data_IF_148455009432
#
_entry.id   IF_148455009432
#
_cell.length_a   1.000
_cell.length_b   1.000
_cell.length_c   1.000
_cell.angle_alpha   90.00
_cell.angle_beta   90.00
_cell.angle_gamma   90.00
#
_symmetry.space_group_name_H-M   'P 1'
#
loop_
_entity.id
_entity.type
_entity.pdbx_description
1 polymer ?
2 non-polymer ?
3 non-polymer ?
4 water ?
#
# COMPACT_ATOMS: atom_id res chain seq x y z
N UNK A 7 -2.96 20.48 -26.35
CA UNK A 7 -1.84 20.41 -25.41
C UNK A 7 -1.08 19.11 -25.56
N UNK A 8 -0.79 18.46 -24.43
CA UNK A 8 -0.12 17.17 -24.43
C UNK A 8 -1.10 16.06 -24.08
N UNK A 9 -2.13 15.89 -24.90
CA UNK A 9 -3.16 14.91 -24.64
C UNK A 9 -3.21 13.83 -25.72
N UNK A 10 -3.75 12.67 -25.37
CA UNK A 10 -3.95 11.59 -26.32
C UNK A 10 -5.43 11.38 -26.61
N UNK A 11 -5.77 11.08 -27.87
CA UNK A 11 -7.17 10.85 -28.25
C UNK A 11 -7.63 9.44 -27.90
N UNK A 12 -6.83 8.73 -27.11
CA UNK A 12 -7.12 7.34 -26.77
C UNK A 12 -8.46 7.18 -26.07
N UNK A 13 -9.34 6.37 -26.67
CA UNK A 13 -10.65 6.12 -26.09
C UNK A 13 -10.70 4.72 -25.48
N UNK A 14 -11.12 4.64 -24.23
CA UNK A 14 -11.20 3.38 -23.52
C UNK A 14 -11.62 3.59 -22.08
N UNK A 15 -11.50 2.55 -21.26
CA UNK A 15 -11.85 2.65 -19.86
C UNK A 15 -10.76 2.07 -18.96
N UNK A 16 -10.66 2.61 -17.74
CA UNK A 16 -9.68 2.12 -16.77
C UNK A 16 -10.29 2.04 -15.38
N UNK A 17 -10.53 0.82 -14.91
CA UNK A 17 -11.13 0.60 -13.60
C UNK A 17 -10.07 0.14 -12.61
N UNK A 18 -9.87 0.92 -11.55
CA UNK A 18 -8.88 0.58 -10.54
C UNK A 18 -9.53 0.26 -9.20
N UNK A 19 -9.29 -0.95 -8.70
CA UNK A 19 -9.75 -1.34 -7.38
C UNK A 19 -8.59 -1.33 -6.41
N UNK A 20 -8.58 -0.36 -5.51
CA UNK A 20 -7.44 -0.19 -4.59
C UNK A 20 -7.90 0.02 -3.16
N UNK A 21 -6.92 0.18 -2.26
CA UNK A 21 -7.22 0.39 -0.85
C UNK A 21 -7.21 1.86 -0.49
N UNK A 22 -7.44 2.16 0.79
CA UNK A 22 -7.50 3.53 1.26
C UNK A 22 -6.14 4.22 1.25
N UNK A 23 -5.13 3.54 1.78
CA UNK A 23 -3.79 4.09 1.85
C UNK A 23 -3.25 4.46 0.48
N UNK A 24 -3.47 3.58 -0.49
CA UNK A 24 -3.03 3.82 -1.86
C UNK A 24 -3.78 4.98 -2.48
N UNK A 25 -5.09 5.03 -2.26
CA UNK A 25 -5.94 6.06 -2.84
C UNK A 25 -5.70 7.43 -2.21
N UNK A 26 -5.12 7.44 -1.02
CA UNK A 26 -4.98 8.68 -0.27
C UNK A 26 -3.58 9.30 -0.38
N UNK A 27 -2.56 8.45 -0.50
CA UNK A 27 -1.19 8.93 -0.44
C UNK A 27 -0.34 8.56 -1.67
N UNK A 28 -0.69 7.46 -2.34
CA UNK A 28 0.12 6.96 -3.44
C UNK A 28 -0.45 7.31 -4.82
N UNK A 29 -1.76 7.34 -4.94
CA UNK A 29 -2.43 7.54 -6.22
C UNK A 29 -2.74 8.98 -6.68
N UNK A 30 -3.20 9.87 -5.78
CA UNK A 30 -3.60 11.24 -6.16
C UNK A 30 -2.69 11.93 -7.18
N UNK A 31 -1.37 11.76 -7.04
CA UNK A 31 -0.44 12.35 -7.98
C UNK A 31 -0.51 11.70 -9.35
N UNK A 32 -0.56 10.37 -9.36
CA UNK A 32 -0.61 9.60 -10.60
C UNK A 32 -1.93 9.83 -11.34
N UNK A 33 -3.02 9.87 -10.58
CA UNK A 33 -4.36 10.04 -11.15
C UNK A 33 -4.54 11.35 -11.90
N UNK A 34 -4.07 12.45 -11.31
CA UNK A 34 -4.21 13.76 -11.92
C UNK A 34 -3.42 13.86 -13.24
N UNK A 35 -2.19 13.38 -13.22
CA UNK A 35 -1.35 13.39 -14.40
C UNK A 35 -1.90 12.50 -15.51
N UNK A 36 -2.65 11.49 -15.11
CA UNK A 36 -3.25 10.55 -16.05
C UNK A 36 -4.45 11.17 -16.75
N UNK A 37 -5.38 11.72 -15.96
CA UNK A 37 -6.62 12.27 -16.50
C UNK A 37 -6.39 13.50 -17.37
N UNK A 38 -5.32 14.23 -17.10
CA UNK A 38 -4.94 15.38 -17.93
C UNK A 38 -4.47 14.90 -19.29
N UNK A 39 -3.92 13.69 -19.31
CA UNK A 39 -3.34 13.12 -20.53
C UNK A 39 -4.36 12.33 -21.34
N UNK A 40 -5.24 11.62 -20.65
CA UNK A 40 -6.24 10.80 -21.32
C UNK A 40 -7.66 11.23 -20.95
N UNK A 41 -8.18 12.24 -21.65
CA UNK A 41 -9.51 12.81 -21.37
C UNK A 41 -10.64 11.94 -21.90
N UNK A 42 -10.37 11.12 -22.90
CA UNK A 42 -11.39 10.26 -23.49
C UNK A 42 -11.38 8.87 -22.84
N UNK A 43 -10.58 8.69 -21.81
CA UNK A 43 -10.58 7.45 -21.04
C UNK A 43 -11.41 7.62 -19.77
N UNK A 44 -12.45 6.82 -19.65
CA UNK A 44 -13.29 6.85 -18.44
C UNK A 44 -12.57 6.14 -17.30
N UNK A 45 -12.00 6.92 -16.40
CA UNK A 45 -11.27 6.38 -15.26
C UNK A 45 -12.21 6.12 -14.09
N UNK A 46 -12.23 4.88 -13.63
CA UNK A 46 -13.04 4.51 -12.47
C UNK A 46 -12.14 4.00 -11.35
N UNK A 47 -12.34 4.53 -10.15
CA UNK A 47 -11.61 4.07 -8.98
C UNK A 47 -12.55 3.62 -7.88
N UNK A 48 -12.43 2.37 -7.48
CA UNK A 48 -13.27 1.82 -6.42
C UNK A 48 -12.43 1.31 -5.26
N UNK A 49 -12.93 1.49 -4.05
CA UNK A 49 -12.21 1.12 -2.84
C UNK A 49 -13.18 0.64 -1.75
N UNK A 50 -12.83 -0.44 -1.07
CA UNK A 50 -11.61 -1.15 -1.33
C UNK A 50 -11.05 -1.94 -0.18
N UNK A 51 -11.16 -3.26 -0.26
CA UNK A 51 -10.53 -4.13 0.72
C UNK A 51 -9.86 -5.28 -0.03
N UNK A 52 -8.64 -5.65 0.38
CA UNK A 52 -7.80 -6.66 -0.27
C UNK A 52 -8.53 -7.93 -0.70
N UNK A 53 -9.64 -8.24 -0.03
CA UNK A 53 -10.42 -9.44 -0.35
C UNK A 53 -11.38 -9.17 -1.51
N UNK A 54 -12.07 -8.03 -1.44
CA UNK A 54 -13.00 -7.63 -2.49
C UNK A 54 -12.25 -7.38 -3.79
N UNK A 55 -11.18 -6.61 -3.61
CA UNK A 55 -10.43 -6.01 -4.66
C UNK A 55 -9.89 -7.14 -5.35
N UNK A 56 -9.44 -8.12 -4.62
CA UNK A 56 -8.97 -9.30 -5.29
C UNK A 56 -10.13 -9.92 -6.01
N UNK A 57 -11.29 -9.87 -5.39
CA UNK A 57 -12.53 -10.29 -6.02
C UNK A 57 -13.03 -9.51 -7.24
N UNK A 58 -12.95 -8.20 -7.21
CA UNK A 58 -13.53 -7.37 -8.26
C UNK A 58 -12.82 -7.45 -9.57
N UNK A 59 -11.59 -7.91 -9.46
CA UNK A 59 -10.66 -7.96 -10.54
C UNK A 59 -10.56 -9.31 -11.17
N UNK A 60 -10.53 -10.36 -10.36
CA UNK A 60 -10.45 -11.67 -10.95
C UNK A 60 -11.69 -11.92 -11.77
N UNK A 61 -12.84 -11.54 -11.22
CA UNK A 61 -14.11 -11.74 -11.87
C UNK A 61 -15.11 -10.68 -11.46
N UNK A 62 -15.18 -9.57 -12.19
CA UNK A 62 -14.30 -9.21 -13.28
C UNK A 62 -14.57 -7.77 -13.63
N UNK A 63 -14.97 -7.01 -12.62
CA UNK A 63 -15.49 -5.68 -12.78
C UNK A 63 -14.42 -4.61 -12.91
N UNK A 64 -13.32 -4.80 -12.23
CA UNK A 64 -12.15 -3.93 -12.22
C UNK A 64 -11.05 -4.50 -13.10
N UNK A 65 -10.26 -3.61 -13.69
CA UNK A 65 -9.17 -4.01 -14.58
C UNK A 65 -7.88 -4.25 -13.79
N UNK A 66 -7.55 -3.32 -12.90
CA UNK A 66 -6.32 -3.41 -12.13
C UNK A 66 -6.56 -3.49 -10.63
N UNK A 67 -5.63 -4.14 -9.94
CA UNK A 67 -5.73 -4.35 -8.50
C UNK A 67 -4.51 -3.78 -7.80
N UNK A 68 -4.68 -2.64 -7.14
CA UNK A 68 -3.57 -2.02 -6.42
C UNK A 68 -3.70 -2.19 -4.91
N UNK A 69 -2.98 -3.15 -4.37
CA UNK A 69 -3.01 -3.41 -2.93
C UNK A 69 -1.73 -4.10 -2.48
N UNK A 70 -1.43 -3.95 -1.21
CA UNK A 70 -0.37 -4.64 -0.54
C UNK A 70 -0.55 -6.10 -0.27
N UNK A 71 -1.74 -6.47 0.10
CA UNK A 71 -1.90 -7.76 0.72
C UNK A 71 -2.42 -8.87 -0.15
N UNK A 72 -3.60 -9.33 0.17
CA UNK A 72 -3.99 -10.65 -0.22
C UNK A 72 -4.43 -10.76 -1.64
N UNK A 73 -3.54 -10.50 -2.57
CA UNK A 73 -3.80 -10.75 -3.96
C UNK A 73 -2.63 -11.41 -4.66
N UNK A 74 -2.34 -12.69 -4.48
CA UNK A 74 -3.23 -13.80 -4.27
C UNK A 74 -3.84 -13.69 -2.92
N UNK A 75 -4.84 -14.49 -2.62
CA UNK A 75 -4.98 -15.86 -3.04
C UNK A 75 -5.13 -16.09 -4.51
N UNK A 76 -5.52 -15.08 -5.27
CA UNK A 76 -5.88 -15.30 -6.66
C UNK A 76 -4.71 -15.43 -7.63
N UNK A 77 -4.58 -16.63 -8.18
CA UNK A 77 -3.45 -17.04 -8.98
C UNK A 77 -3.71 -16.72 -10.42
N UNK A 78 -4.91 -16.26 -10.66
CA UNK A 78 -5.44 -15.81 -11.93
C UNK A 78 -4.80 -14.58 -12.57
N UNK A 79 -4.41 -13.62 -11.74
CA UNK A 79 -3.95 -12.34 -12.18
C UNK A 79 -2.46 -12.19 -12.09
N UNK A 80 -1.86 -11.53 -13.09
CA UNK A 80 -0.46 -11.14 -13.02
C UNK A 80 -0.24 -10.10 -11.92
N UNK A 81 0.93 -10.15 -11.26
CA UNK A 81 1.30 -9.26 -10.14
C UNK A 81 2.66 -8.60 -10.45
N UNK A 82 2.80 -7.35 -10.16
CA UNK A 82 4.06 -6.73 -10.41
C UNK A 82 4.32 -5.99 -9.18
N UNK A 83 5.55 -5.80 -8.83
CA UNK A 83 5.85 -5.10 -7.60
C UNK A 83 6.05 -3.63 -7.86
N UNK A 84 5.50 -2.80 -7.01
CA UNK A 84 5.47 -1.39 -7.26
C UNK A 84 6.39 -0.66 -6.34
N UNK A 85 6.24 -0.90 -5.07
CA UNK A 85 7.15 -0.32 -4.14
C UNK A 85 7.13 -1.07 -2.85
N UNK A 86 8.17 -0.91 -2.07
CA UNK A 86 8.17 -1.34 -0.69
C UNK A 86 7.80 -0.17 0.20
N UNK A 87 7.25 -0.47 1.37
CA UNK A 87 6.92 0.58 2.33
C UNK A 87 6.93 0.02 3.75
N UNK A 88 7.20 0.88 4.72
CA UNK A 88 7.15 0.47 6.12
C UNK A 88 6.43 1.49 6.99
N UNK A 89 6.05 1.07 8.19
CA UNK A 89 5.21 1.89 9.05
C UNK A 89 6.02 2.69 10.07
N UNK A 90 5.47 3.83 10.48
CA UNK A 90 6.08 4.66 11.51
C UNK A 90 5.21 4.66 12.77
N UNK A 91 5.76 5.19 13.84
CA UNK A 91 5.05 5.27 15.11
C UNK A 91 4.65 6.71 15.41
N UNK A 92 3.38 6.91 15.76
CA UNK A 92 2.89 8.25 16.08
C UNK A 92 2.37 8.33 17.51
N UNK A 93 2.85 9.32 18.26
CA UNK A 93 2.44 9.51 19.63
C UNK A 93 2.28 11.00 19.94
N UNK A 94 1.73 11.29 21.12
CA UNK A 94 1.62 12.66 21.60
C UNK A 94 2.90 13.01 22.33
N UNK A 95 3.26 14.30 22.36
CA UNK A 95 4.50 14.76 23.02
C UNK A 95 4.60 14.33 24.49
N UNK A 96 3.48 14.15 25.16
CA UNK A 96 3.47 13.76 26.56
C UNK A 96 3.73 12.27 26.76
N UNK A 97 3.66 11.52 25.67
CA UNK A 97 3.86 10.08 25.73
C UNK A 97 5.34 9.75 25.92
N UNK A 98 5.63 8.73 26.75
CA UNK A 98 6.99 8.28 27.05
C UNK A 98 7.88 8.06 25.81
N UNK A 99 7.32 7.46 24.77
CA UNK A 99 8.09 7.16 23.56
C UNK A 99 8.59 8.42 22.84
N UNK A 100 7.97 9.56 23.14
CA UNK A 100 8.41 10.83 22.59
C UNK A 100 9.68 11.29 23.29
N UNK A 101 9.93 10.73 24.47
CA UNK A 101 11.14 11.02 25.22
C UNK A 101 12.25 10.01 24.90
N UNK A 102 11.88 8.73 24.91
CA UNK A 102 12.82 7.66 24.58
C UNK A 102 13.15 7.69 23.09
N UNK A 103 14.42 7.43 22.75
CA UNK A 103 14.83 7.39 21.36
C UNK A 103 15.27 5.99 20.95
N UNK A 104 14.95 5.62 19.71
CA UNK A 104 15.22 4.29 19.21
C UNK A 104 14.56 3.31 20.13
N UNK A 105 13.33 2.96 19.81
CA UNK A 105 12.60 2.01 20.63
C UNK A 105 12.62 0.60 20.04
N UNK A 106 12.55 -0.41 20.91
CA UNK A 106 12.50 -1.79 20.47
C UNK A 106 11.05 -2.25 20.38
N UNK A 107 10.84 -3.51 20.01
CA UNK A 107 9.50 -4.04 19.87
C UNK A 107 8.95 -4.50 21.23
N UNK A 108 9.86 -4.74 22.18
CA UNK A 108 9.46 -5.11 23.53
C UNK A 108 8.98 -3.89 24.30
N UNK A 109 9.61 -2.75 24.06
CA UNK A 109 9.24 -1.51 24.72
C UNK A 109 7.91 -0.99 24.18
N UNK A 110 7.63 -1.30 22.91
CA UNK A 110 6.40 -0.89 22.26
C UNK A 110 5.23 -1.76 22.71
N UNK A 111 5.51 -3.03 22.99
CA UNK A 111 4.48 -3.98 23.40
C UNK A 111 3.92 -3.69 24.79
N UNK A 112 4.37 -2.60 25.40
CA UNK A 112 3.88 -2.20 26.71
C UNK A 112 2.53 -1.49 26.62
N UNK A 113 2.29 -0.83 25.50
CA UNK A 113 1.18 0.13 25.40
C UNK A 113 0.01 -0.34 24.56
N UNK A 114 -1.18 0.25 24.80
CA UNK A 114 -2.34 0.04 23.93
C UNK A 114 -2.03 0.48 22.51
N UNK A 115 -2.41 -0.34 21.54
CA UNK A 115 -2.05 -0.09 20.15
C UNK A 115 -3.21 0.44 19.31
N UNK A 116 -2.90 1.36 18.41
CA UNK A 116 -3.88 1.90 17.48
C UNK A 116 -3.32 1.75 16.07
N UNK A 117 -3.66 0.65 15.41
CA UNK A 117 -3.10 0.34 14.10
C UNK A 117 -4.18 -0.01 13.08
N UNK A 118 -3.77 -0.64 11.98
CA UNK A 118 -4.70 -1.07 10.95
C UNK A 118 -5.51 -2.27 11.40
N UNK A 119 -6.36 -2.78 10.50
CA UNK A 119 -7.22 -3.90 10.83
C UNK A 119 -6.77 -5.19 10.15
N UNK A 120 -7.31 -6.31 10.61
CA UNK A 120 -6.98 -7.62 10.05
C UNK A 120 -7.43 -7.71 8.60
N UNK A 121 -6.51 -8.10 7.73
CA UNK A 121 -6.78 -8.17 6.30
C UNK A 121 -5.90 -7.20 5.52
N UNK A 122 -5.36 -6.22 6.24
CA UNK A 122 -4.46 -5.23 5.65
C UNK A 122 -3.03 -5.44 6.14
N UNK A 123 -2.07 -5.41 5.21
CA UNK A 123 -0.68 -5.77 5.51
C UNK A 123 -0.02 -4.92 6.59
N UNK A 124 -0.57 -3.73 6.83
CA UNK A 124 -0.09 -2.89 7.91
C UNK A 124 -0.21 -3.61 9.24
N UNK A 125 -0.97 -4.68 9.19
CA UNK A 125 -1.13 -5.47 10.35
C UNK A 125 -0.45 -6.80 10.18
N UNK A 126 -0.61 -7.39 9.03
CA UNK A 126 -0.13 -8.73 8.84
C UNK A 126 1.34 -8.83 9.11
N UNK A 127 2.10 -7.81 8.73
CA UNK A 127 3.49 -7.75 9.10
C UNK A 127 3.67 -7.19 10.49
N UNK A 128 2.57 -7.08 11.23
CA UNK A 128 2.59 -6.56 12.58
C UNK A 128 2.22 -7.68 13.56
N UNK A 129 1.25 -8.51 13.16
CA UNK A 129 0.84 -9.64 13.97
C UNK A 129 1.98 -10.65 14.14
N UNK A 130 2.75 -10.83 13.07
CA UNK A 130 3.87 -11.77 13.09
C UNK A 130 5.18 -11.09 13.43
N UNK A 131 5.09 -9.89 14.00
CA UNK A 131 6.26 -9.20 14.51
C UNK A 131 6.37 -9.47 16.01
N UNK A 132 5.21 -9.60 16.65
CA UNK A 132 5.14 -9.92 18.07
C UNK A 132 5.11 -11.42 18.28
N UNK A 133 4.54 -12.13 17.31
CA UNK A 133 4.37 -13.58 17.42
C UNK A 133 5.73 -14.21 17.54
N UNK A 134 6.58 -13.68 16.70
CA UNK A 134 7.95 -14.06 16.57
C UNK A 134 8.78 -13.73 17.78
N UNK A 135 8.50 -12.57 18.35
CA UNK A 135 9.20 -12.08 19.52
C UNK A 135 8.52 -12.66 20.75
N UNK A 136 7.56 -13.55 20.51
CA UNK A 136 6.81 -14.17 21.60
C UNK A 136 6.09 -13.14 22.42
N UNK A 137 5.37 -12.25 21.74
CA UNK A 137 4.71 -11.14 22.41
C UNK A 137 3.24 -11.03 22.08
N UNK A 138 2.46 -10.54 23.04
CA UNK A 138 1.05 -10.25 22.84
C UNK A 138 0.82 -8.74 22.94
N UNK A 139 0.51 -8.10 21.82
CA UNK A 139 0.26 -6.66 21.80
C UNK A 139 -1.19 -6.33 22.16
N UNK A 140 -1.37 -5.27 22.94
CA UNK A 140 -2.70 -4.81 23.32
C UNK A 140 -3.22 -3.82 22.28
N UNK A 141 -3.94 -4.33 21.29
CA UNK A 141 -4.48 -3.49 20.23
C UNK A 141 -5.92 -3.08 20.54
N UNK A 142 -6.10 -1.81 20.91
CA UNK A 142 -7.41 -1.32 21.33
C UNK A 142 -8.15 -0.61 20.22
N UNK A 143 -7.52 -0.49 19.05
CA UNK A 143 -8.12 0.22 17.94
C UNK A 143 -7.62 -0.29 16.60
N UNK A 144 -8.55 -0.60 15.70
CA UNK A 144 -8.22 -1.03 14.34
C UNK A 144 -9.07 -0.28 13.33
N UNK A 145 -8.43 0.22 12.28
CA UNK A 145 -9.13 0.96 11.23
C UNK A 145 -8.41 0.84 9.89
N UNK A 146 -9.07 1.27 8.82
CA UNK A 146 -8.48 1.24 7.48
C UNK A 146 -7.85 2.57 7.14
N UNK A 147 -8.31 3.63 7.80
CA UNK A 147 -7.81 4.99 7.58
C UNK A 147 -6.80 5.36 8.66
N UNK A 148 -5.70 5.99 8.23
CA UNK A 148 -4.66 6.44 9.15
C UNK A 148 -5.05 7.75 9.83
N UNK A 149 -5.92 8.52 9.18
CA UNK A 149 -6.42 9.76 9.75
C UNK A 149 -7.24 9.48 11.00
N UNK A 150 -8.06 8.44 10.93
CA UNK A 150 -8.86 8.03 12.09
C UNK A 150 -7.93 7.52 13.18
N UNK A 151 -6.92 6.75 12.78
CA UNK A 151 -5.90 6.28 13.72
C UNK A 151 -5.22 7.46 14.39
N UNK A 152 -4.71 8.38 13.58
CA UNK A 152 -4.04 9.57 14.09
C UNK A 152 -4.97 10.40 14.97
N UNK A 153 -6.25 10.38 14.64
CA UNK A 153 -7.25 11.10 15.42
C UNK A 153 -7.32 10.58 16.84
N UNK A 154 -7.53 9.27 16.98
CA UNK A 154 -7.70 8.66 18.30
C UNK A 154 -6.41 8.57 19.11
N UNK A 155 -5.27 8.76 18.46
CA UNK A 155 -4.00 8.84 19.16
C UNK A 155 -3.94 10.13 19.99
N UNK A 156 -4.47 11.21 19.41
CA UNK A 156 -4.48 12.51 20.06
C UNK A 156 -5.34 12.52 21.32
N UNK A 157 -6.28 11.59 21.38
CA UNK A 157 -7.17 11.44 22.53
C UNK A 157 -6.45 10.73 23.67
N UNK A 158 -5.28 10.18 23.36
CA UNK A 158 -4.54 9.40 24.33
C UNK A 158 -5.18 8.04 24.54
N UNK A 159 -5.68 7.46 23.46
CA UNK A 159 -6.30 6.14 23.52
C UNK A 159 -5.22 5.06 23.44
N UNK A 160 -4.15 5.34 22.71
CA UNK A 160 -3.06 4.40 22.57
C UNK A 160 -2.00 4.86 21.59
N UNK A 161 -0.99 4.02 21.39
CA UNK A 161 0.10 4.33 20.46
C UNK A 161 -0.27 3.95 19.03
N UNK A 162 -0.05 4.86 18.10
CA UNK A 162 -0.40 4.64 16.71
C UNK A 162 0.73 4.08 15.87
N UNK A 163 0.39 3.12 15.01
CA UNK A 163 1.35 2.54 14.08
C UNK A 163 0.79 2.59 12.66
N UNK A 164 1.19 3.60 11.90
CA UNK A 164 0.69 3.79 10.54
C UNK A 164 1.82 3.84 9.52
N UNK A 165 1.45 3.75 8.24
CA UNK A 165 2.41 3.85 7.15
C UNK A 165 3.12 5.20 7.21
N UNK A 166 4.39 5.21 6.83
CA UNK A 166 5.21 6.42 6.90
C UNK A 166 4.69 7.52 5.97
N UNK A 167 4.11 7.10 4.85
CA UNK A 167 3.59 8.04 3.86
C UNK A 167 2.28 8.68 4.33
N UNK A 168 1.74 8.18 5.43
CA UNK A 168 0.47 8.69 5.96
C UNK A 168 0.70 9.79 7.00
N UNK A 169 1.95 9.97 7.40
CA UNK A 169 2.28 11.00 8.37
C UNK A 169 3.23 12.06 7.79
N UNK A 170 2.79 13.31 7.87
CA UNK A 170 3.60 14.45 7.52
C UNK A 170 3.48 15.61 8.46
N UNK A 171 4.71 16.20 8.77
CA UNK A 171 4.65 17.26 9.77
C UNK A 171 3.82 18.48 9.41
N UNK A 172 3.82 18.89 8.15
CA UNK A 172 2.95 19.98 7.79
C UNK A 172 1.54 19.53 8.07
N UNK A 173 1.20 18.35 7.60
CA UNK A 173 -0.14 17.84 7.79
C UNK A 173 -0.50 17.47 9.21
N UNK A 174 0.46 16.89 9.91
CA UNK A 174 0.33 16.36 11.26
C UNK A 174 1.42 16.92 12.18
N UNK A 175 1.24 18.16 12.64
CA UNK A 175 2.26 18.88 13.43
C UNK A 175 2.30 18.48 14.91
N UNK A 176 1.17 18.03 15.45
CA UNK A 176 1.06 17.79 16.89
C UNK A 176 1.53 16.38 17.28
N UNK A 177 1.84 15.55 16.30
CA UNK A 177 2.25 14.18 16.56
C UNK A 177 3.74 13.98 16.36
N UNK A 178 4.34 13.18 17.24
CA UNK A 178 5.76 12.85 17.12
C UNK A 178 5.94 11.57 16.30
N UNK A 179 6.67 11.68 15.20
CA UNK A 179 6.89 10.55 14.31
C UNK A 179 8.13 9.76 14.72
N UNK A 180 7.98 8.45 14.85
CA UNK A 180 9.10 7.57 15.19
C UNK A 180 9.23 6.47 14.15
N UNK A 181 10.32 6.50 13.40
CA UNK A 181 10.55 5.52 12.35
C UNK A 181 10.74 4.12 12.92
N UNK A 182 10.09 3.14 12.31
CA UNK A 182 10.20 1.76 12.75
C UNK A 182 10.73 0.86 11.63
N UNK A 183 11.81 1.30 11.00
CA UNK A 183 12.45 0.54 9.92
C UNK A 183 12.87 -0.84 10.42
N UNK A 184 13.54 -0.86 11.56
CA UNK A 184 14.13 -2.09 12.09
C UNK A 184 13.09 -2.99 12.76
N UNK A 185 12.06 -2.38 13.34
CA UNK A 185 11.06 -3.11 14.10
C UNK A 185 10.17 -3.99 13.22
N UNK A 186 9.79 -3.49 12.06
CA UNK A 186 8.91 -4.22 11.16
C UNK A 186 9.51 -4.49 9.79
N UNK A 187 9.23 -5.67 9.26
CA UNK A 187 9.61 -5.99 7.89
C UNK A 187 8.78 -5.13 6.94
N UNK A 188 9.42 -4.64 5.89
CA UNK A 188 8.73 -3.77 4.93
C UNK A 188 7.66 -4.53 4.17
N UNK A 189 6.58 -3.84 3.82
CA UNK A 189 5.50 -4.43 3.05
C UNK A 189 5.62 -4.05 1.57
N UNK A 190 5.13 -4.92 0.70
CA UNK A 190 5.27 -4.71 -0.74
C UNK A 190 3.94 -4.45 -1.42
N UNK A 191 3.76 -3.23 -1.91
CA UNK A 191 2.57 -2.88 -2.68
C UNK A 191 2.68 -3.40 -4.11
N UNK A 192 1.67 -4.09 -4.60
CA UNK A 192 1.70 -4.71 -5.90
C UNK A 192 0.56 -4.27 -6.74
N UNK A 193 0.63 -4.57 -8.00
CA UNK A 193 -0.47 -4.32 -8.93
C UNK A 193 -0.92 -5.61 -9.62
N UNK A 194 -2.22 -5.87 -9.57
CA UNK A 194 -2.76 -7.11 -10.11
C UNK A 194 -3.73 -6.94 -11.26
N UNK A 195 -3.68 -7.86 -12.21
CA UNK A 195 -4.54 -7.81 -13.40
C UNK A 195 -4.50 -9.15 -14.14
N UNK A 196 -5.63 -9.53 -14.73
CA UNK A 196 -5.74 -10.82 -15.42
C UNK A 196 -4.84 -10.86 -16.65
N UNK A 197 -4.61 -12.07 -17.16
CA UNK A 197 -3.83 -12.23 -18.38
C UNK A 197 -4.68 -11.98 -19.62
N UNK A 198 -5.97 -12.26 -19.51
CA UNK A 198 -6.90 -12.04 -20.60
C UNK A 198 -7.02 -10.55 -20.89
N UNK A 199 -6.77 -9.73 -19.88
CA UNK A 199 -6.82 -8.29 -20.01
C UNK A 199 -5.85 -7.78 -21.07
N UNK A 200 -6.39 -7.19 -22.13
CA UNK A 200 -5.56 -6.58 -23.16
C UNK A 200 -4.99 -5.26 -22.64
N UNK A 201 -3.67 -5.18 -22.59
CA UNK A 201 -3.01 -4.00 -22.07
C UNK A 201 -2.99 -2.86 -23.08
N UNK A 202 -3.80 -1.84 -22.82
CA UNK A 202 -3.84 -0.66 -23.65
C UNK A 202 -2.58 0.18 -23.41
N UNK A 203 -2.33 1.13 -24.31
CA UNK A 203 -1.14 1.98 -24.18
C UNK A 203 -1.21 2.86 -22.95
N UNK A 204 -2.40 3.36 -22.64
CA UNK A 204 -2.58 4.21 -21.46
C UNK A 204 -2.43 3.41 -20.17
N UNK A 205 -2.68 2.11 -20.26
CA UNK A 205 -2.49 1.22 -19.11
C UNK A 205 -1.01 1.09 -18.78
N UNK A 206 -0.17 0.94 -19.80
CA UNK A 206 1.27 0.92 -19.60
C UNK A 206 1.76 2.23 -19.01
N UNK A 207 1.20 3.32 -19.51
CA UNK A 207 1.59 4.65 -19.06
C UNK A 207 1.22 4.85 -17.59
N UNK A 208 0.07 4.33 -17.18
CA UNK A 208 -0.35 4.41 -15.79
C UNK A 208 0.59 3.62 -14.89
N UNK A 209 0.85 2.38 -15.28
CA UNK A 209 1.76 1.50 -14.54
C UNK A 209 3.12 2.15 -14.40
N UNK A 210 3.55 2.83 -15.48
CA UNK A 210 4.81 3.53 -15.51
C UNK A 210 4.88 4.64 -14.45
N UNK A 211 3.80 5.41 -14.34
CA UNK A 211 3.73 6.52 -13.38
C UNK A 211 3.70 6.03 -11.95
N UNK A 212 3.01 4.91 -11.73
CA UNK A 212 2.89 4.36 -10.39
C UNK A 212 4.15 3.59 -10.00
N UNK A 213 4.76 2.93 -10.97
CA UNK A 213 6.00 2.19 -10.75
C UNK A 213 6.94 2.35 -11.94
N UNK A 214 7.94 3.24 -11.80
CA UNK A 214 8.88 3.62 -12.86
C UNK A 214 9.62 2.45 -13.48
N UNK A 215 9.97 1.46 -12.68
CA UNK A 215 10.74 0.31 -13.16
C UNK A 215 9.91 -0.60 -14.03
N UNK A 216 8.58 -0.49 -13.91
CA UNK A 216 7.68 -1.34 -14.69
C UNK A 216 7.40 -0.74 -16.07
N UNK A 217 8.42 -0.69 -16.91
CA UNK A 217 8.24 -0.24 -18.28
C UNK A 217 7.51 -1.32 -19.09
N UNK A 218 7.13 -0.98 -20.31
CA UNK A 218 6.30 -1.88 -21.12
C UNK A 218 6.97 -3.22 -21.40
N UNK A 219 8.28 -3.19 -21.65
CA UNK A 219 9.02 -4.41 -21.94
C UNK A 219 9.15 -5.27 -20.68
N UNK A 220 9.18 -4.61 -19.52
CA UNK A 220 9.27 -5.29 -18.24
C UNK A 220 7.94 -5.97 -17.90
N UNK A 221 6.85 -5.28 -18.18
CA UNK A 221 5.51 -5.81 -17.91
C UNK A 221 5.23 -7.04 -18.77
N UNK A 222 5.52 -6.93 -20.07
CA UNK A 222 5.29 -8.01 -21.01
C UNK A 222 6.10 -9.25 -20.64
N UNK A 223 7.33 -9.03 -20.20
CA UNK A 223 8.19 -10.14 -19.78
C UNK A 223 7.62 -10.83 -18.55
N UNK A 224 7.08 -10.07 -17.60
CA UNK A 224 6.55 -10.72 -16.40
C UNK A 224 5.23 -11.43 -16.68
N UNK A 225 4.41 -10.83 -17.55
CA UNK A 225 3.11 -11.38 -17.92
C UNK A 225 3.23 -12.73 -18.61
N UNK A 226 4.15 -12.83 -19.55
CA UNK A 226 4.26 -14.04 -20.34
C UNK A 226 4.78 -15.21 -19.48
N UNK A 227 5.24 -14.92 -18.26
CA UNK A 227 5.88 -15.93 -17.40
C UNK A 227 4.82 -16.90 -16.90
N UNK A 228 5.21 -18.12 -16.52
CA UNK A 228 4.28 -19.12 -16.02
C UNK A 228 3.48 -18.59 -14.84
N UNK A 229 4.15 -18.40 -13.72
CA UNK A 229 3.47 -17.97 -12.50
C UNK A 229 4.00 -16.65 -11.96
N UNK A 230 3.47 -16.25 -10.81
CA UNK A 230 3.87 -15.03 -10.13
C UNK A 230 5.18 -15.21 -9.36
N UNK A 231 5.60 -16.46 -9.18
CA UNK A 231 6.85 -16.75 -8.50
C UNK A 231 8.04 -16.31 -9.34
N UNK A 232 8.00 -16.63 -10.63
CA UNK A 232 9.06 -16.22 -11.55
C UNK A 232 9.14 -14.69 -11.60
N UNK A 233 7.99 -14.04 -11.49
CA UNK A 233 7.94 -12.59 -11.51
C UNK A 233 8.65 -12.01 -10.30
N UNK A 234 8.40 -12.59 -9.14
CA UNK A 234 9.04 -12.13 -7.91
C UNK A 234 10.50 -12.61 -7.87
N UNK A 235 10.79 -13.68 -8.61
CA UNK A 235 12.15 -14.17 -8.76
C UNK A 235 12.81 -13.51 -9.96
N UNK A 236 12.21 -12.41 -10.43
CA UNK A 236 12.76 -11.61 -11.50
C UNK A 236 13.18 -10.24 -10.95
N UNK A 237 12.61 -9.89 -9.80
CA UNK A 237 12.84 -8.58 -9.20
C UNK A 237 13.68 -8.62 -7.94
N UNK A 238 14.19 -9.79 -7.57
CA UNK A 238 15.00 -9.89 -6.37
C UNK A 238 16.40 -9.31 -6.57
N UNK A 239 16.73 -9.02 -7.83
CA UNK A 239 18.03 -8.43 -8.17
C UNK A 239 17.95 -6.91 -8.29
N UNK A 240 16.74 -6.37 -8.24
CA UNK A 240 16.54 -4.93 -8.35
C UNK A 240 15.98 -4.33 -7.07
N UNK A 241 16.46 -3.14 -6.71
CA UNK A 241 15.95 -2.42 -5.54
C UNK A 241 14.74 -1.60 -5.94
N UNK A 242 13.56 -2.00 -5.46
CA UNK A 242 12.32 -1.29 -5.75
C UNK A 242 12.22 -0.03 -4.91
N UNK A 243 11.36 0.92 -5.33
CA UNK A 243 11.15 2.14 -4.54
C UNK A 243 10.66 1.86 -3.12
N UNK A 244 11.18 2.62 -2.16
CA UNK A 244 10.75 2.50 -0.78
C UNK A 244 10.09 3.80 -0.32
N UNK A 245 8.83 3.71 0.08
CA UNK A 245 8.07 4.90 0.45
C UNK A 245 7.32 4.71 1.76
X LIG B 1 -5.27 -0.09 3.57
X LIG B 1 -5.80 -1.50 3.39
X LIG B 1 -6.06 0.85 3.78
X LIG B 1 -3.91 0.17 3.50
X LIG B 1 -2.78 -0.71 3.26
X LIG B 1 -2.81 -1.40 1.90
X LIG B 1 -3.22 -2.70 1.94
X LIG B 1 -2.50 -0.94 0.81
X LIG B 1 -2.53 -1.76 4.38
X LIG B 1 -1.97 -1.06 5.47
X LIG C 1 3.99 10.23 -5.08
X LIG C 1 4.93 11.37 -5.26
X LIG C 1 2.84 10.34 -5.37
X LIG C 1 4.51 9.11 -4.62
X LIG C 1 3.75 7.96 -4.23
X LIG C 1 3.95 7.63 -2.79
X LIG C 1 4.24 8.52 -1.98
X LIG C 1 3.83 6.45 -2.46
X LIG C 1 4.19 6.76 -5.05
X LIG C 1 4.18 7.08 -6.43
X LIG D 1 13.59 5.66 -3.13
X LIG D 1 12.38 6.19 -3.40
X LIG D 1 13.54 4.18 -3.29
X LIG D 1 14.85 3.64 -3.30
X LIG D 1 15.43 3.55 -4.62
X LIG D 1 15.09 2.23 -5.26
X LIG D 1 15.39 2.28 -6.63
#
# INVERSE_FOLDING_TARGET
HHHHHHEHTWPDKGSLYIATTHTQARYALPGVIKGFIERYPRVSLHMHQGSPTQIAEAVSKGNADFAIATEALHLYDDLVMLPCYHWNRSIVVTPDHPLAATSSVTIEALAQYPLVTYTFGFTGRSELDTAFNRAGLTPRIVFTATDADVIKTYVRLGLGVGVIASMAVDPLADPDLVRIDAHDIFSHSTTKIGFRRSTFLRSYMYDFIQRFAPHLTRDVVDTAVALRSNEEIEAMFQDIKLPEK
SAC C1A C2A OAC N CA C O OXT CB OG
SAC C1A C2A OAC N CA C O OXT CB OG
PEG C1 O1 C2 O2 C3 C4 O4
#
